data_IF_837658329745
#
_entry.id   IF_837658329745
#
_cell.length_a   1.000
_cell.length_b   1.000
_cell.length_c   1.000
_cell.angle_alpha   90.00
_cell.angle_beta   90.00
_cell.angle_gamma   90.00
#
_symmetry.space_group_name_H-M   'P 1'
#
loop_
_entity.id
_entity.type
_entity.pdbx_description
1 polymer ?
#
# COMPACT_ATOMS: atom_id res chain seq x y z
N UNK A 1 -62.69 -27.14 14.77
CA UNK A 1 -61.55 -27.99 13.96
C UNK A 1 -61.59 -27.71 12.74
N UNK A 2 -60.74 -26.53 12.25
CA UNK A 2 -60.04 -26.53 10.67
C UNK A 2 -58.61 -26.08 11.11
N UNK A 3 -57.96 -26.63 10.33
CA UNK A 3 -56.29 -25.70 9.87
C UNK A 3 -56.36 -24.80 9.03
N UNK A 4 -55.57 -23.66 8.81
CA UNK A 4 -55.15 -23.34 7.52
C UNK A 4 -53.94 -22.97 7.83
N UNK A 5 -52.67 -24.03 7.02
CA UNK A 5 -51.11 -23.16 6.90
C UNK A 5 -51.53 -22.70 5.71
N UNK A 6 -50.83 -21.19 5.71
CA UNK A 6 -49.88 -20.86 4.40
C UNK A 6 -49.11 -20.00 4.27
N UNK A 7 -48.05 -21.26 3.92
CA UNK A 7 -46.87 -21.19 3.16
C UNK A 7 -46.69 -19.64 2.62
N UNK A 8 -45.16 -19.53 3.41
CA UNK A 8 -44.62 -18.09 2.77
C UNK A 8 -42.99 -18.50 2.39
N UNK A 9 -43.26 -18.83 1.14
CA UNK A 9 -41.83 -19.38 0.11
C UNK A 9 -40.94 -17.80 0.28
N UNK A 10 -39.99 -18.16 1.29
CA UNK A 10 -39.01 -16.54 1.44
C UNK A 10 -37.92 -17.58 0.19
N UNK A 11 -38.17 -17.11 -0.82
CA UNK A 11 -36.57 -17.18 -1.95
C UNK A 11 -35.73 -16.36 -1.04
N UNK A 12 -34.61 -17.33 -0.47
CA UNK A 12 -33.46 -16.53 -0.44
C UNK A 12 -32.76 -17.08 -1.50
N UNK A 13 -32.81 -16.13 -2.30
CA UNK A 13 -31.60 -16.13 -3.43
C UNK A 13 -30.28 -15.52 -2.84
N UNK A 14 -29.52 -16.30 -2.37
CA UNK A 14 -28.09 -16.47 -2.06
C UNK A 14 -27.59 -15.92 -3.24
N UNK A 15 -27.53 -14.56 -2.91
CA UNK A 15 -26.32 -13.92 -4.05
C UNK A 15 -25.14 -14.57 -3.85
N UNK A 16 -24.28 -14.80 -4.91
CA UNK A 16 -23.34 -15.54 -5.24
C UNK A 16 -22.53 -14.36 -5.33
N UNK A 17 -21.46 -14.34 -4.05
CA UNK A 17 -20.50 -13.20 -3.68
C UNK A 17 -19.52 -13.57 -4.82
N UNK A 18 -19.26 -13.06 -5.80
CA UNK A 18 -18.23 -12.89 -6.69
C UNK A 18 -16.89 -12.44 -6.01
N UNK A 19 -15.91 -13.22 -5.59
CA UNK A 19 -14.75 -12.76 -4.93
C UNK A 19 -14.43 -13.25 -3.79
N UNK A 20 -13.54 -14.53 -4.07
CA UNK A 20 -12.59 -14.85 -3.05
C UNK A 20 -11.49 -13.54 -3.73
N UNK A 21 -11.53 -12.50 -3.02
CA UNK A 21 -10.50 -12.01 -2.91
C UNK A 21 -9.09 -12.46 -2.39
N UNK A 22 -8.11 -13.16 -3.08
CA UNK A 22 -6.95 -13.56 -2.85
C UNK A 22 -6.71 -13.27 -1.45
N UNK A 23 -6.32 -14.04 -0.51
CA UNK A 23 -5.80 -13.74 0.91
C UNK A 23 -4.77 -12.81 0.40
N UNK A 24 -4.39 -11.93 1.07
CA UNK A 24 -3.14 -11.14 1.00
C UNK A 24 -1.98 -12.02 0.91
N UNK A 25 -0.67 -12.35 0.26
CA UNK A 25 0.26 -12.70 0.71
C UNK A 25 1.18 -12.72 2.17
N UNK A 26 1.11 -13.83 3.00
CA UNK A 26 1.49 -13.79 3.79
C UNK A 26 3.11 -12.60 4.15
N UNK A 27 3.30 -12.07 4.89
CA UNK A 27 4.54 -11.57 4.84
C UNK A 27 5.99 -12.19 4.86
N UNK A 28 6.69 -12.42 4.22
CA UNK A 28 8.32 -13.43 4.81
C UNK A 28 8.99 -13.06 6.59
N UNK A 29 9.41 -13.33 6.82
CA UNK A 29 9.66 -13.56 8.29
C UNK A 29 10.92 -12.46 8.76
N UNK A 30 11.37 -12.05 7.36
CA UNK A 30 12.77 -11.12 7.49
C UNK A 30 11.82 -9.94 7.62
N UNK A 31 10.87 -9.82 6.31
CA UNK A 31 10.22 -8.67 5.94
C UNK A 31 9.39 -8.12 6.98
N UNK A 32 8.43 -9.49 7.73
CA UNK A 32 7.72 -9.33 9.30
C UNK A 32 8.44 -8.63 10.29
N UNK A 33 9.81 -9.76 10.18
CA UNK A 33 11.01 -8.24 11.74
C UNK A 33 11.55 -7.09 10.98
N UNK A 34 11.44 -6.61 9.96
CA UNK A 34 12.10 -5.34 9.27
C UNK A 34 11.09 -4.64 9.32
N UNK A 35 9.60 -4.35 9.22
CA UNK A 35 8.63 -3.53 9.19
C UNK A 35 8.07 -4.05 10.95
N UNK A 36 8.20 -4.89 11.42
CA UNK A 36 7.75 -4.77 12.68
C UNK A 36 5.83 -5.16 12.79
N UNK A 37 5.31 -5.14 13.68
CA UNK A 37 3.96 -5.77 13.71
C UNK A 37 2.95 -4.46 13.51
N UNK A 38 3.12 -3.70 13.71
CA UNK A 38 2.07 -2.21 13.24
C UNK A 38 2.14 -2.44 12.04
N UNK A 39 3.29 -1.90 11.07
CA UNK A 39 3.23 -1.79 9.78
C UNK A 39 2.43 -2.77 9.16
N UNK A 40 3.08 -4.09 9.73
CA UNK A 40 2.98 -5.77 9.34
C UNK A 40 1.07 -5.77 8.86
N UNK A 41 1.03 -5.28 9.88
CA UNK A 41 -1.27 -5.90 9.83
C UNK A 41 -1.65 -4.75 9.33
N UNK A 42 -0.92 -3.19 9.27
CA UNK A 42 -1.53 -2.16 8.35
C UNK A 42 -1.49 -2.92 6.74
N UNK A 43 -0.12 -3.24 6.48
CA UNK A 43 -0.01 -3.78 5.21
C UNK A 43 -0.38 -4.90 4.83
N UNK A 44 -0.54 -5.87 5.57
CA UNK A 44 -1.54 -6.90 5.13
C UNK A 44 -3.37 -6.87 4.71
N UNK A 45 -3.82 -5.85 5.50
CA UNK A 45 -5.17 -5.34 5.45
C UNK A 45 -5.31 -3.80 5.09
N UNK A 46 -5.25 -3.26 4.37
CA UNK A 46 -5.25 -2.16 4.89
C UNK A 46 -6.75 -1.48 4.31
N UNK A 47 -7.87 -0.50 4.78
CA UNK A 47 -9.09 -0.44 4.67
C UNK A 47 -8.65 0.41 3.10
N UNK A 48 -7.57 1.50 2.98
CA UNK A 48 -7.42 2.20 2.07
C UNK A 48 -6.15 2.67 1.52
N UNK A 49 -6.14 2.52 0.68
CA UNK A 49 -4.37 2.99 -0.24
C UNK A 49 -4.85 4.34 -0.76
N UNK A 50 -4.40 5.92 -0.30
CA UNK A 50 -3.68 6.59 -1.40
C UNK A 50 -2.38 6.95 -2.11
N UNK A 51 -2.64 7.36 -3.08
CA UNK A 51 -1.52 7.39 -3.67
C UNK A 51 -1.26 9.33 -4.22
N UNK A 52 0.21 9.59 -4.19
CA UNK A 52 0.48 11.35 -4.27
C UNK A 52 1.95 11.33 -4.86
N UNK A 53 1.21 12.10 -5.58
CA UNK A 53 2.80 12.45 -6.69
C UNK A 53 3.32 13.78 -5.40
N UNK A 54 4.28 13.30 -4.91
CA UNK A 54 5.25 14.35 -3.77
C UNK A 54 6.50 14.64 -3.86
N UNK A 55 6.73 16.40 -3.58
CA UNK A 55 8.03 16.37 -3.59
C UNK A 55 9.29 15.98 -3.07
N UNK A 56 10.66 15.79 -2.96
CA UNK A 56 11.63 15.67 -2.54
C UNK A 56 11.98 16.64 -2.01
N UNK A 57 11.50 17.78 -1.90
CA UNK A 57 11.84 19.06 -0.69
C UNK A 57 10.95 18.82 0.24
N UNK A 58 11.29 19.24 1.56
CA UNK A 58 10.36 19.32 3.11
C UNK A 58 10.28 20.11 2.50
N UNK A 59 8.48 20.53 3.55
CA UNK A 59 8.29 21.86 3.70
C UNK A 59 7.46 22.10 4.80
N UNK A 60 7.74 22.33 6.07
CA UNK A 60 7.46 22.62 7.53
C UNK A 60 6.28 23.01 7.21
N UNK A 61 5.67 24.27 6.19
CA UNK A 61 4.82 24.79 6.08
C UNK A 61 3.64 24.34 5.16
N UNK A 62 3.62 23.11 4.35
CA UNK A 62 2.97 22.99 3.08
C UNK A 62 1.32 22.77 3.62
N UNK A 63 0.30 22.47 3.07
CA UNK A 63 -0.89 22.57 3.39
C UNK A 63 -1.22 20.93 4.00
N UNK A 64 -0.67 20.46 2.94
CA UNK A 64 -1.09 18.90 2.90
C UNK A 64 0.12 18.65 2.17
N UNK A 65 0.92 17.39 3.19
CA UNK A 65 1.51 16.30 3.47
C UNK A 65 1.24 14.91 3.63
N UNK A 66 2.61 13.76 3.04
CA UNK A 66 2.66 12.46 3.40
C UNK A 66 4.13 12.45 4.20
N UNK A 67 4.51 12.27 5.30
CA UNK A 67 5.14 12.38 6.07
C UNK A 67 5.54 13.62 6.13
N UNK A 68 7.14 14.12 6.20
CA UNK A 68 7.71 15.37 5.87
C UNK A 68 7.34 16.26 4.28
N UNK A 69 6.97 15.41 3.11
CA UNK A 69 6.98 15.58 2.11
C UNK A 69 5.84 16.19 1.23
N UNK A 70 5.85 17.05 1.02
CA UNK A 70 4.56 18.12 0.40
C UNK A 70 3.96 17.62 -0.71
N UNK A 71 2.82 17.21 -0.57
CA UNK A 71 2.10 16.34 -1.74
C UNK A 71 1.58 17.59 -3.29
N UNK A 72 2.16 17.09 -4.09
CA UNK A 72 2.14 17.89 -5.61
C UNK A 72 0.97 17.81 -5.83
N UNK A 73 0.36 16.43 -6.36
CA UNK A 73 -0.99 16.39 -6.48
C UNK A 73 -1.22 14.53 -6.47
N UNK A 74 -2.29 14.73 -5.81
CA UNK A 74 -3.21 13.62 -5.09
C UNK A 74 -3.40 12.71 -6.70
N UNK A 75 -3.35 11.53 -6.26
CA UNK A 75 -3.31 10.39 -7.05
C UNK A 75 -4.76 9.16 -7.14
N UNK A 76 -5.23 8.78 -7.67
CA UNK A 76 -6.05 8.01 -7.20
C UNK A 76 -6.53 7.28 -6.09
N UNK A 77 -7.46 6.71 -5.68
CA UNK A 77 -7.24 5.48 -4.33
C UNK A 77 -7.00 4.27 -4.73
N UNK A 78 -6.07 3.09 -4.54
CA UNK A 78 -5.63 2.03 -5.70
C UNK A 78 -6.98 1.34 -5.56
N UNK A 79 -6.92 0.67 -6.95
CA UNK A 79 -7.87 -0.49 -6.81
C UNK A 79 -7.44 -2.06 -6.27
N UNK A 80 -8.38 -2.95 -5.95
CA UNK A 80 -7.86 -4.01 -5.52
C UNK A 80 -6.68 -4.69 -5.83
N UNK A 81 -6.29 -4.92 -7.08
CA UNK A 81 -5.41 -5.35 -7.98
C UNK A 81 -4.40 -4.38 -7.35
N UNK A 82 -4.41 -3.63 -7.73
CA UNK A 82 -2.86 -2.58 -7.59
C UNK A 82 -2.93 -2.37 -6.29
N UNK A 83 -3.67 -2.70 -4.87
CA UNK A 83 -3.52 -2.62 -3.76
C UNK A 83 -2.80 -4.04 -3.35
N UNK A 84 -2.89 -5.13 -4.23
CA UNK A 84 -2.27 -6.75 -3.85
C UNK A 84 -0.71 -6.33 -4.90
N UNK A 85 -0.53 -5.59 -5.48
CA UNK A 85 0.73 -5.58 -6.56
C UNK A 85 1.44 -4.78 -5.49
N UNK A 86 1.37 -3.69 -5.20
CA UNK A 86 1.93 -2.95 -3.71
C UNK A 86 2.12 -3.79 -2.33
N UNK A 87 1.15 -4.45 -2.08
CA UNK A 87 1.31 -5.46 -0.86
C UNK A 87 2.75 -6.63 -1.12
N UNK A 88 2.08 -7.14 -2.68
CA UNK A 88 3.29 -8.43 -2.84
C UNK A 88 4.32 -7.70 -3.17
N UNK A 89 4.81 -6.36 -3.78
CA UNK A 89 6.23 -6.03 -3.38
C UNK A 89 6.91 -5.38 -1.64
N UNK A 90 6.24 -5.38 -1.22
CA UNK A 90 6.05 -4.26 0.15
C UNK A 90 5.94 -5.76 1.42
N UNK A 91 5.61 -7.06 0.75
CA UNK A 91 5.31 -8.28 1.76
C UNK A 91 6.64 -9.43 1.12
N UNK A 92 7.06 -9.64 0.03
CA UNK A 92 7.97 -10.23 -0.66
C UNK A 92 9.30 -10.10 -0.25
N UNK A 93 10.43 -10.95 0.04
CA UNK A 93 11.83 -10.98 0.10
C UNK A 93 12.89 -10.66 -0.87
N UNK A 94 11.79 -10.89 -2.02
CA UNK A 94 12.11 -11.04 -3.53
C UNK A 94 12.24 -9.57 -3.82
N UNK A 95 11.42 -9.28 -3.29
CA UNK A 95 11.30 -7.40 -3.76
C UNK A 95 11.91 -6.78 -3.11
N UNK A 96 13.07 -6.98 -2.41
CA UNK A 96 14.65 -5.99 -1.62
C UNK A 96 15.58 -6.90 -1.67
N UNK A 97 16.49 -5.91 -1.78
CA UNK A 97 18.34 -6.08 -1.51
C UNK A 97 18.44 -5.81 -0.30
N UNK A 98 18.09 -6.17 0.76
CA UNK A 98 18.59 -6.14 2.71
C UNK A 98 20.17 -6.13 2.27
N UNK A 99 19.85 -5.40 3.61
CA UNK A 99 21.27 -4.74 4.69
C UNK A 99 22.17 -4.20 3.07
N UNK A 100 21.16 -3.80 2.08
CA UNK A 100 22.40 -3.08 0.91
C UNK A 100 22.86 -1.29 1.14
N UNK A 101 23.75 -1.20 1.64
CA UNK A 101 23.94 0.63 1.63
C UNK A 101 23.78 1.32 0.17
N UNK A 102 23.55 1.69 -0.89
CA UNK A 102 23.02 2.40 -1.12
C UNK A 102 23.78 3.93 -0.98
N UNK A 103 24.85 4.50 -1.88
CA UNK A 103 25.07 5.70 -1.77
C UNK A 103 24.32 6.83 -2.54
N UNK A 104 22.95 6.48 -3.06
CA UNK A 104 22.32 7.25 -3.24
C UNK A 104 21.02 8.28 -2.63
N UNK A 105 21.21 9.06 -2.45
CA UNK A 105 20.07 10.24 -1.84
C UNK A 105 18.50 9.60 -1.83
N UNK A 106 17.91 9.68 -0.79
CA UNK A 106 16.74 9.42 -0.97
C UNK A 106 15.98 10.46 -1.19
N UNK A 107 15.71 10.66 -2.71
CA UNK A 107 14.82 11.68 -3.35
C UNK A 107 13.17 11.30 -3.74
N UNK A 108 12.54 11.09 -2.68
CA UNK A 108 10.93 10.51 -3.13
C UNK A 108 10.54 11.33 -3.73
N UNK A 109 9.63 10.86 -4.52
CA UNK A 109 8.79 11.92 -5.74
C UNK A 109 7.25 11.35 -5.52
N UNK A 110 6.91 9.96 -5.33
CA UNK A 110 5.46 9.18 -4.82
C UNK A 110 6.02 8.62 -3.53
N UNK A 111 4.43 8.86 -3.27
CA UNK A 111 4.12 8.29 -1.64
C UNK A 111 2.50 7.75 -1.87
N UNK A 112 2.65 6.61 -0.81
CA UNK A 112 1.18 5.60 -0.88
C UNK A 112 0.92 5.86 1.23
N UNK A 113 -0.06 6.32 1.28
CA UNK A 113 -0.64 6.19 2.66
C UNK A 113 -1.74 5.35 2.78
N UNK A 114 -1.51 3.67 3.72
CA UNK A 114 -1.98 3.02 3.78
C UNK A 114 -2.41 3.61 5.52
N UNK A 115 -4.01 2.48 5.36
CA UNK A 115 -4.71 3.49 6.57
C UNK A 115 -5.53 2.15 6.79
N UNK A 116 -5.97 1.70 7.91
CA UNK A 116 -6.75 0.39 8.94
C UNK A 116 -6.81 0.72 10.02
N UNK A 117 -8.22 0.83 10.60
CA UNK A 117 -8.95 1.22 11.63
C UNK A 117 -8.42 2.73 12.58
N UNK A 118 -8.34 3.62 11.35
CA UNK A 118 -7.83 4.98 11.82
C UNK A 118 -6.19 5.23 12.11
N UNK A 119 -5.89 4.05 12.39
CA UNK A 119 -3.88 3.81 11.83
C UNK A 119 -3.55 4.09 10.54
N UNK A 120 -2.36 4.96 10.80
CA UNK A 120 -1.95 4.71 8.97
C UNK A 120 -0.38 4.83 9.18
N UNK A 121 0.12 4.39 8.22
CA UNK A 121 1.43 4.57 7.89
C UNK A 121 1.90 4.87 6.11
N UNK A 122 2.95 5.56 5.97
CA UNK A 122 3.49 5.71 4.62
C UNK A 122 4.40 4.92 4.17
N UNK A 123 4.50 4.71 2.64
CA UNK A 123 5.37 4.20 2.03
C UNK A 123 5.85 5.53 0.82
N UNK A 124 7.06 5.81 1.08
CA UNK A 124 7.55 7.03 -0.03
C UNK A 124 8.59 6.26 -1.07
N UNK A 125 8.84 6.29 -2.08
CA UNK A 125 8.94 5.92 -3.23
C UNK A 125 10.32 6.58 -4.13
N UNK A 126 11.26 6.69 -4.32
CA UNK A 126 12.56 7.18 -4.76
C UNK A 126 12.71 6.00 -6.20
N UNK A 127 12.16 6.46 -7.77
CA UNK A 127 12.28 5.54 -8.52
C UNK A 127 13.37 5.50 -9.28
N UNK A 128 14.34 6.84 -8.79
CA UNK A 128 15.20 7.37 -9.98
C UNK A 128 16.75 6.01 -9.12
N UNK A 129 16.36 5.55 -7.65
CA UNK A 129 17.16 4.20 -7.35
C UNK A 129 16.73 3.64 -6.93
N UNK A 130 15.26 3.37 -7.25
CA UNK A 130 15.01 2.30 -6.63
C UNK A 130 14.67 1.97 -5.02
N UNK A 131 14.68 3.54 -4.23
CA UNK A 131 14.63 3.34 -2.47
C UNK A 131 13.23 3.46 -2.10
N UNK A 132 12.93 2.75 -1.34
CA UNK A 132 11.53 2.82 -1.10
C UNK A 132 11.64 3.21 0.81
N UNK A 133 10.66 3.75 1.60
CA UNK A 133 10.65 4.66 2.91
C UNK A 133 9.25 4.08 3.31
N UNK A 134 9.31 2.91 4.11
CA UNK A 134 8.10 2.83 5.56
C UNK A 134 8.40 3.88 6.69
N UNK A 135 7.31 4.53 7.15
CA UNK A 135 7.10 5.63 7.62
C UNK A 135 6.03 5.43 8.64
N UNK A 136 5.79 5.28 9.79
CA UNK A 136 5.09 5.34 10.89
C UNK A 136 5.45 6.68 11.89
N UNK A 137 4.72 7.12 12.98
CA UNK A 137 4.60 7.91 13.54
C UNK A 137 6.30 7.44 14.49
N UNK A 138 6.76 6.50 14.78
CA UNK A 138 7.84 6.39 15.55
C UNK A 138 8.89 6.08 14.93
N UNK A 139 8.74 5.24 13.38
CA UNK A 139 10.06 4.34 12.91
C UNK A 139 9.80 5.26 11.24
N UNK A 140 10.85 4.92 10.66
CA UNK A 140 11.61 5.41 9.27
C UNK A 140 12.74 4.19 8.96
N UNK A 141 12.04 3.60 7.61
CA UNK A 141 12.67 2.67 7.36
C UNK A 141 13.44 2.26 5.67
N UNK A 142 14.47 2.37 5.34
CA UNK A 142 15.02 2.85 3.97
C UNK A 142 15.43 1.22 3.49
N UNK A 143 14.79 0.96 2.76
CA UNK A 143 15.37 -0.31 1.68
C UNK A 143 15.29 0.20 0.50
N UNK A 144 15.95 -0.65 0.00
CA UNK A 144 16.39 -1.08 -1.56
C UNK A 144 15.20 -1.98 -2.24
N UNK A 145 14.33 -1.94 -3.15
CA UNK A 145 13.97 -2.53 -4.25
C UNK A 145 14.41 -2.64 -5.34
N UNK A 146 15.65 -2.75 -5.84
CA UNK A 146 16.21 -2.83 -7.36
C UNK A 146 15.33 -4.17 -7.91
N UNK A 147 14.80 -5.32 -7.37
CA UNK A 147 14.20 -6.30 -8.08
C UNK A 147 13.10 -6.28 -8.18
N UNK A 148 12.28 -5.24 -7.71
CA UNK A 148 10.27 -4.61 -7.58
C UNK A 148 10.64 -3.56 -8.64
N UNK A 149 11.91 -2.62 -9.26
CA UNK A 149 11.87 -1.83 -9.71
C UNK A 149 10.61 -1.65 -11.19
N UNK A 150 11.09 -2.38 -11.51
CA UNK A 150 10.31 -2.52 -13.11
C UNK A 150 8.35 -2.55 -12.70
N UNK A 151 8.18 -3.48 -11.72
CA UNK A 151 6.80 -3.82 -11.20
C UNK A 151 6.20 -2.42 -10.42
N UNK A 152 7.29 -1.67 -9.86
CA UNK A 152 6.60 -0.42 -8.98
C UNK A 152 6.35 0.59 -10.02
N UNK A 153 7.86 1.03 -10.96
CA UNK A 153 7.39 1.66 -12.17
C UNK A 153 6.36 1.55 -12.99
N UNK A 154 5.63 0.55 -13.48
CA UNK A 154 4.63 0.06 -14.29
C UNK A 154 3.01 0.48 -13.21
N UNK A 155 3.48 0.46 -12.09
CA UNK A 155 1.97 0.93 -10.96
C UNK A 155 2.02 2.74 -10.80
N UNK A 156 3.22 2.79 -10.59
CA UNK A 156 3.39 4.36 -10.91
C UNK A 156 2.97 5.33 -12.26
N UNK A 157 2.96 4.48 -13.61
CA UNK A 157 2.64 5.03 -14.91
C UNK A 157 1.22 4.52 -15.02
N UNK A 158 0.61 3.84 -14.25
CA UNK A 158 -0.74 3.27 -14.11
C UNK A 158 -1.64 4.42 -13.71
N UNK A 159 -0.75 4.84 -11.93
CA UNK A 159 -1.57 6.05 -10.81
C UNK A 159 -1.48 7.15 -11.84
N UNK A 160 -0.14 7.46 -11.93
CA UNK A 160 0.25 9.24 -12.95
C UNK A 160 0.86 8.94 -14.12
N UNK A 161 -0.41 8.46 -15.21
CA UNK A 161 0.13 8.68 -16.87
C UNK A 161 0.49 10.08 -17.02
N UNK A 162 1.58 9.83 -17.51
CA UNK A 162 2.61 11.33 -17.94
C UNK A 162 1.23 11.69 -19.54
N UNK A 163 0.75 12.87 -19.16
CA UNK A 163 0.05 13.77 -20.30
C UNK A 163 1.34 14.18 -20.97
#
# INVERSE_FOLDING_TARGET
MKKHASLCCLFVSCMLLPGCAGAPSALSPSIAKLLGPEISGILQAPDRIESFRISAEMDENAPQKIGEHTVLQAGPILSTEQAHRLAFMASSETSYVLDASKRCPFLPTYGFRLTRNAESFSILVAPGCALWRFEDKDRSIIEDFDPAADTMKSLLDELFPQN
#
